data_IF_183999899117
#
_entry.id   IF_183999899117
#
_cell.length_a   1.000
_cell.length_b   1.000
_cell.length_c   1.000
_cell.angle_alpha   90.00
_cell.angle_beta   90.00
_cell.angle_gamma   90.00
#
_symmetry.space_group_name_H-M   'P 1'
#
loop_
_entity.id
_entity.type
_entity.pdbx_description
1 polymer ?
#
# COMPACT_ATOMS: atom_id res chain seq x y z
N UNK A 1 -19.18 -4.66 21.21
CA UNK A 1 -19.93 -5.27 21.63
C UNK A 1 -20.21 -6.84 21.30
N UNK A 2 -19.43 -6.84 19.68
CA UNK A 2 -19.07 -7.80 18.85
C UNK A 2 -18.19 -8.62 19.29
N UNK A 3 -17.05 -8.85 20.22
CA UNK A 3 -15.82 -9.16 20.49
C UNK A 3 -14.64 -9.55 19.29
N UNK A 4 -15.17 -9.03 18.10
CA UNK A 4 -14.13 -9.04 17.31
C UNK A 4 -14.37 -8.08 15.77
N UNK A 5 -13.13 -7.98 15.06
CA UNK A 5 -13.24 -6.98 13.90
C UNK A 5 -12.25 -7.32 13.21
N UNK A 6 -11.83 -6.53 12.18
CA UNK A 6 -10.68 -5.84 11.35
C UNK A 6 -10.43 -4.77 10.57
N UNK A 7 -9.75 -4.09 10.88
CA UNK A 7 -9.24 -2.79 10.51
C UNK A 7 -7.94 -3.15 9.47
N UNK A 8 -8.78 -2.43 7.97
CA UNK A 8 -7.36 -2.80 6.95
C UNK A 8 -7.16 -1.09 7.02
N UNK A 9 -6.18 -0.90 7.17
CA UNK A 9 -5.80 0.95 6.30
C UNK A 9 -5.05 0.79 5.15
N UNK A 10 -5.23 1.79 4.36
CA UNK A 10 -4.40 1.50 2.94
C UNK A 10 -3.64 3.03 3.00
N UNK A 11 -2.29 2.02 3.50
CA UNK A 11 -0.66 2.77 3.20
C UNK A 11 -0.40 2.66 1.66
N UNK A 12 0.71 2.25 1.64
CA UNK A 12 1.68 2.76 0.61
C UNK A 12 3.25 2.15 0.81
N UNK A 13 3.84 1.45 -0.56
CA UNK A 13 5.19 1.23 -0.25
C UNK A 13 6.67 2.83 0.48
N UNK A 14 5.93 3.95 -0.22
CA UNK A 14 5.80 5.03 0.32
C UNK A 14 5.83 5.41 2.03
N UNK A 15 4.84 4.50 2.49
CA UNK A 15 4.96 4.57 3.53
C UNK A 15 6.11 3.95 4.94
N UNK A 16 6.81 2.57 3.92
CA UNK A 16 7.69 2.01 4.70
C UNK A 16 8.90 2.63 4.13
N UNK A 17 9.28 3.48 3.22
CA UNK A 17 10.44 4.40 2.71
C UNK A 17 10.26 5.48 2.20
N UNK A 18 11.15 6.36 2.07
CA UNK A 18 11.24 7.46 1.14
C UNK A 18 11.05 7.33 -0.23
N UNK A 19 10.35 8.21 -0.97
CA UNK A 19 10.01 8.20 -1.83
C UNK A 19 10.57 9.81 -2.58
N UNK A 20 11.32 10.16 -3.75
CA UNK A 20 11.52 11.57 -3.94
C UNK A 20 10.56 12.18 -4.64
N UNK A 21 10.53 13.60 -4.15
CA UNK A 21 9.24 13.93 -4.83
C UNK A 21 7.82 13.96 -4.05
N UNK A 22 7.82 13.15 -3.29
CA UNK A 22 6.88 12.59 -2.51
C UNK A 22 6.63 13.36 -1.27
N UNK A 23 7.25 13.91 -0.40
CA UNK A 23 7.76 14.19 0.94
C UNK A 23 6.17 14.30 1.73
N UNK A 24 5.60 14.94 1.43
CA UNK A 24 4.09 15.07 2.09
C UNK A 24 3.23 14.17 1.81
N UNK A 25 3.46 13.03 0.57
CA UNK A 25 2.87 12.08 0.78
C UNK A 25 3.09 11.15 1.35
N UNK A 26 4.83 10.58 1.64
CA UNK A 26 5.18 9.92 2.77
C UNK A 26 4.74 9.83 3.98
N UNK A 27 4.60 11.31 4.36
CA UNK A 27 4.22 11.98 5.53
C UNK A 27 2.94 11.20 5.94
N UNK A 28 2.03 11.61 5.33
CA UNK A 28 0.61 10.79 5.22
C UNK A 28 0.95 9.62 5.22
N UNK A 29 1.69 8.54 4.77
CA UNK A 29 1.56 7.19 4.30
C UNK A 29 2.07 6.94 5.77
N UNK A 30 3.26 7.36 5.91
CA UNK A 30 3.87 6.49 7.74
C UNK A 30 3.04 6.90 8.75
N UNK A 31 2.19 8.34 8.54
CA UNK A 31 1.25 8.42 9.76
C UNK A 31 0.32 7.31 9.80
N UNK A 32 -0.51 6.53 8.78
CA UNK A 32 -1.24 5.64 8.92
C UNK A 32 -0.71 4.43 9.33
N UNK A 33 0.62 4.80 9.01
CA UNK A 33 1.46 2.70 9.51
C UNK A 33 1.78 3.19 11.64
N UNK A 34 1.93 4.26 11.68
CA UNK A 34 1.61 5.08 13.47
C UNK A 34 0.67 4.65 13.88
N UNK A 35 -0.50 5.21 13.30
CA UNK A 35 -1.57 4.89 13.60
C UNK A 35 -2.43 3.26 13.67
N UNK A 36 -1.66 2.47 12.61
CA UNK A 36 -1.93 1.33 12.53
C UNK A 36 -1.62 0.66 13.83
N UNK A 37 -0.19 0.54 13.71
CA UNK A 37 0.78 0.21 15.09
C UNK A 37 -0.11 0.82 16.94
N UNK A 38 -0.08 1.99 16.59
CA UNK A 38 -1.07 2.22 18.16
C UNK A 38 -2.40 1.28 18.42
N UNK A 39 -2.93 1.24 17.63
CA UNK A 39 -4.39 1.52 17.15
C UNK A 39 -4.93 -0.34 17.31
N UNK A 40 -3.87 -0.76 16.87
CA UNK A 40 -4.09 -2.51 17.26
C UNK A 40 -3.24 -2.93 18.71
N UNK A 41 -2.94 -2.02 19.31
CA UNK A 41 -2.10 -2.12 20.74
C UNK A 41 -3.64 -1.85 21.76
N UNK A 42 -4.28 -0.66 21.44
CA UNK A 42 -5.18 0.01 21.71
C UNK A 42 -6.58 -0.99 22.43
N UNK A 43 -6.74 -1.76 20.89
CA UNK A 43 -8.05 -2.54 21.06
C UNK A 43 -7.71 -3.97 20.38
N UNK A 44 -6.59 -4.36 20.28
CA UNK A 44 -6.28 -6.01 20.38
C UNK A 44 -6.97 -6.83 21.77
N UNK A 45 -6.91 -6.04 23.18
CA UNK A 45 -7.76 -7.01 23.79
C UNK A 45 -8.83 -7.13 23.28
N UNK A 46 -9.68 -6.61 22.70
CA UNK A 46 -10.80 -6.29 22.25
C UNK A 46 -11.27 -7.11 21.71
N UNK A 47 -10.71 -8.14 20.65
CA UNK A 47 -10.72 -9.17 19.42
C UNK A 47 -10.58 -8.20 18.31
N UNK A 48 -10.21 -6.99 18.42
CA UNK A 48 -9.88 -6.34 16.93
C UNK A 48 -8.38 -6.41 16.48
N UNK A 49 -8.08 -6.56 15.17
CA UNK A 49 -7.28 -6.82 14.59
C UNK A 49 -6.86 -5.54 13.56
N UNK A 50 -5.98 -4.50 13.87
CA UNK A 50 -5.34 -3.42 12.74
C UNK A 50 -4.38 -4.03 11.86
N UNK A 51 -4.49 -4.04 10.46
CA UNK A 51 -3.18 -4.11 9.82
C UNK A 51 -3.02 -2.88 8.88
N UNK A 52 -2.30 -2.60 7.83
CA UNK A 52 -2.24 -1.82 7.22
C UNK A 52 -2.02 -2.68 5.65
N UNK A 53 -3.00 -2.73 4.70
CA UNK A 53 -1.98 -2.94 2.73
C UNK A 53 -0.75 -2.04 2.50
N UNK A 54 0.46 -1.79 2.32
CA UNK A 54 0.98 -0.91 1.53
C UNK A 54 1.63 -0.97 0.28
N UNK A 55 0.13 -1.22 -0.60
CA UNK A 55 0.91 -1.40 -2.29
C UNK A 55 1.72 -0.74 -2.71
N UNK A 56 2.70 -0.92 -3.58
CA UNK A 56 3.66 -0.38 -4.71
C UNK A 56 2.09 0.55 -6.02
N UNK A 57 2.88 0.63 -6.67
CA UNK A 57 1.95 1.16 -8.25
C UNK A 57 1.63 0.14 -8.44
N UNK A 58 -0.16 1.05 -8.37
CA UNK A 58 -0.96 0.15 -8.83
C UNK A 58 -1.93 0.92 -10.06
N UNK A 59 -2.09 -0.29 -11.13
CA UNK A 59 -2.87 0.24 -12.24
C UNK A 59 -4.36 0.98 -12.19
N UNK A 60 -4.31 2.28 -12.53
CA UNK A 60 -5.67 3.20 -11.28
C UNK A 60 -5.59 4.54 -12.48
N UNK A 61 -6.92 5.21 -12.69
CA UNK A 61 -6.76 6.33 -13.62
C UNK A 61 -6.14 7.09 -13.26
N UNK A 62 -5.60 7.67 -11.89
CA UNK A 62 -4.36 8.18 -11.31
C UNK A 62 -2.83 8.08 -11.76
N UNK A 63 -2.67 7.13 -12.37
CA UNK A 63 -1.53 6.34 -13.39
C UNK A 63 -1.57 6.82 -14.98
N UNK A 64 -3.06 7.29 -15.34
CA UNK A 64 -3.23 6.98 -16.46
C UNK A 64 -2.93 8.46 -16.77
N UNK A 65 -1.89 8.96 -16.84
CA UNK A 65 -1.56 10.28 -17.01
C UNK A 65 -0.37 10.79 -17.11
N UNK A 66 0.15 11.51 -18.31
CA UNK A 66 1.12 12.23 -18.62
C UNK A 66 2.33 12.47 -17.50
N UNK A 67 1.74 13.17 -16.62
CA UNK A 67 2.43 13.80 -15.57
C UNK A 67 2.94 12.59 -14.79
N UNK A 68 2.26 11.34 -14.33
CA UNK A 68 2.49 10.60 -13.81
C UNK A 68 3.92 9.80 -14.73
N UNK A 69 3.71 9.61 -15.70
CA UNK A 69 5.09 8.83 -16.80
C UNK A 69 6.11 9.62 -16.39
N UNK A 70 5.59 11.11 -16.45
CA UNK A 70 6.60 12.17 -16.16
C UNK A 70 7.24 11.90 -14.73
N UNK A 71 7.15 11.55 -14.20
CA UNK A 71 7.07 10.87 -12.26
C UNK A 71 8.06 10.24 -12.31
N UNK A 72 7.26 8.96 -13.20
CA UNK A 72 8.02 7.19 -12.93
C UNK A 72 9.38 7.70 -13.87
N UNK A 73 9.70 8.49 -15.19
CA UNK A 73 10.77 8.96 -15.80
C UNK A 73 11.46 9.27 -14.82
N UNK A 74 11.70 10.10 -13.89
CA UNK A 74 11.99 11.22 -12.98
C UNK A 74 12.87 9.91 -12.17
N UNK A 75 11.85 9.45 -11.47
CA UNK A 75 12.19 8.05 -10.21
C UNK A 75 13.40 7.49 -10.91
N UNK A 76 13.06 6.17 -12.50
CA UNK A 76 13.75 5.56 -12.78
C UNK A 76 14.58 5.77 -13.81
N UNK A 77 15.00 7.05 -14.16
CA UNK A 77 15.70 7.61 -15.19
C UNK A 77 15.61 6.75 -16.82
N UNK A 78 14.10 6.38 -16.70
CA UNK A 78 13.93 5.64 -17.74
C UNK A 78 12.96 7.19 -19.13
N UNK A 79 12.81 6.68 -20.33
CA UNK A 79 12.10 7.83 -20.95
C UNK A 79 10.80 7.34 -22.17
N UNK A 80 10.02 6.95 -21.03
CA UNK A 80 8.76 6.74 -21.71
C UNK A 80 7.97 7.66 -22.36
N UNK A 81 7.22 7.61 -23.39
CA UNK A 81 6.91 8.73 -23.96
C UNK A 81 4.73 8.40 -23.95
N UNK A 82 4.99 7.12 -23.32
CA UNK A 82 3.33 6.92 -23.47
C UNK A 82 3.14 6.09 -21.88
N UNK A 83 1.63 5.82 -21.38
CA UNK A 83 0.97 5.06 -20.44
C UNK A 83 1.38 3.99 -20.85
N UNK A 84 1.01 3.64 -22.04
CA UNK A 84 1.49 1.79 -22.92
C UNK A 84 2.89 1.40 -22.16
N UNK A 85 3.78 2.83 -22.65
CA UNK A 85 5.54 1.87 -22.81
C UNK A 85 5.66 1.93 -20.99
N UNK A 86 5.20 2.84 -20.29
CA UNK A 86 5.58 2.75 -18.80
C UNK A 86 5.07 1.59 -18.36
N UNK A 87 3.32 1.02 -18.55
CA UNK A 87 3.39 -0.14 -18.15
C UNK A 87 4.03 -1.41 -18.72
N UNK A 88 4.56 -1.21 -20.12
CA UNK A 88 5.49 -2.36 -20.34
C UNK A 88 6.37 -2.39 -19.88
N UNK A 89 7.34 -1.29 -19.26
CA UNK A 89 8.32 -0.83 -18.88
C UNK A 89 8.55 -1.11 -17.57
N UNK A 90 7.48 -0.72 -16.57
CA UNK A 90 7.83 -1.26 -14.96
C UNK A 90 6.39 -1.93 -14.55
N UNK A 91 6.81 -2.84 -13.42
CA UNK A 91 5.72 -4.04 -12.77
C UNK A 91 4.53 -2.74 -11.79
N UNK A 92 3.50 -3.24 -12.42
CA UNK A 92 2.40 -2.30 -11.40
C UNK A 92 1.34 -3.80 -10.84
N UNK A 93 1.08 -3.90 -9.90
CA UNK A 93 -0.49 -3.87 -9.51
C UNK A 93 -1.09 -4.00 -10.21
N UNK A 94 -2.70 -4.96 -10.40
CA UNK A 94 -3.65 -4.63 -10.98
C UNK A 94 -4.45 -4.31 -9.53
N UNK A 95 -5.88 -3.81 -9.91
CA UNK A 95 -6.80 -3.46 -8.79
C UNK A 95 -6.94 -4.74 -7.75
N UNK A 96 -7.19 -6.21 -8.35
CA UNK A 96 -7.79 -7.12 -7.71
C UNK A 96 -6.78 -7.55 -7.00
N UNK A 97 -5.34 -7.53 -7.60
CA UNK A 97 -4.13 -7.84 -6.12
C UNK A 97 -4.71 -6.93 -5.18
N UNK A 98 -5.41 -5.92 -5.13
CA UNK A 98 -5.53 -4.95 -3.77
C UNK A 98 -6.92 -5.78 -2.83
N UNK A 99 -7.38 -5.69 -3.68
CA UNK A 99 -8.75 -6.07 -3.39
C UNK A 99 -9.03 -7.35 -2.97
N UNK A 100 -8.28 -8.25 -3.50
CA UNK A 100 -8.04 -10.24 -3.34
C UNK A 100 -7.15 -9.84 -1.61
N UNK A 101 -5.98 -9.10 -1.83
CA UNK A 101 -5.30 -9.06 0.15
C UNK A 101 -6.18 -8.32 0.98
N UNK A 102 -6.80 -7.60 0.49
CA UNK A 102 -7.65 -6.89 1.52
C UNK A 102 -8.90 -7.83 1.77
N UNK A 103 -9.59 -8.77 1.02
CA UNK A 103 -10.38 -10.04 1.23
C UNK A 103 -9.78 -10.91 2.58
N UNK A 104 -8.21 -11.43 2.05
CA UNK A 104 -7.95 -12.35 2.57
C UNK A 104 -7.37 -11.91 4.15
N UNK A 105 -6.72 -10.64 4.36
CA UNK A 105 -6.70 -10.36 5.78
C UNK A 105 -7.82 -9.94 6.43
N UNK A 106 -8.92 -9.54 5.67
CA UNK A 106 -10.58 -9.20 6.15
C UNK A 106 -11.06 -10.59 6.99
N UNK A 107 -10.23 -11.55 6.26
CA UNK A 107 -11.84 -13.05 6.22
C UNK A 107 -10.48 -14.45 6.81
N UNK A 108 -9.48 -14.21 6.07
CA UNK A 108 -8.36 -15.66 6.65
C UNK A 108 -8.18 -15.53 7.80
N UNK A 109 -8.33 -17.04 8.61
CA UNK A 109 -8.21 -17.12 9.58
C UNK A 109 -6.43 -16.96 10.12
N UNK A 110 -5.95 -17.17 8.95
CA UNK A 110 -4.10 -17.24 8.91
C UNK A 110 -4.00 -15.56 9.30
N UNK A 111 -4.24 -14.78 8.79
CA UNK A 111 -4.14 -12.80 8.71
C UNK A 111 -4.96 -12.86 9.91
N UNK A 112 -5.73 -13.37 10.73
CA UNK A 112 -6.02 -12.96 12.13
C UNK A 112 -4.43 -12.95 13.14
N UNK A 113 -3.44 -13.85 12.64
CA UNK A 113 -2.02 -13.64 13.90
C UNK A 113 -1.61 -12.18 13.09
N UNK A 114 -1.88 -12.00 12.48
CA UNK A 114 -1.41 -10.25 12.21
C UNK A 114 -2.13 -9.27 12.63
N UNK A 115 -1.03 -8.54 13.43
CA UNK A 115 -1.55 -7.48 14.16
C UNK A 115 -1.05 -6.12 14.32
N UNK A 116 -1.30 -5.00 13.59
CA UNK A 116 -0.03 -3.65 13.85
C UNK A 116 1.05 -3.66 12.84
N UNK A 117 0.44 -4.63 12.06
CA UNK A 117 1.41 -4.84 10.41
C UNK A 117 0.91 -3.83 9.11
N UNK A 118 2.30 -3.37 8.78
CA UNK A 118 2.35 -3.19 7.42
C UNK A 118 2.64 -4.42 6.26
N UNK A 119 1.97 -4.36 5.53
CA UNK A 119 2.45 -5.97 4.63
C UNK A 119 2.26 -5.06 3.46
N UNK A 120 3.67 -5.53 3.05
CA UNK A 120 4.06 -5.06 1.66
C UNK A 120 3.41 -5.78 0.62
N UNK A 121 3.22 -5.31 -0.38
CA UNK A 121 2.18 -5.21 -2.25
C UNK A 121 3.03 -4.93 -2.72
N UNK A 122 4.25 -5.09 -3.14
CA UNK A 122 5.71 -4.63 -3.47
C UNK A 122 5.92 -5.38 -4.72
N UNK A 123 5.89 -6.19 -5.52
CA UNK A 123 6.06 -7.06 -6.39
C UNK A 123 7.99 -7.34 -6.45
N UNK A 124 8.61 -7.49 -5.01
CA UNK A 124 9.97 -7.50 -4.98
C UNK A 124 10.67 -5.69 -5.73
N UNK A 125 10.03 -4.95 -5.36
CA UNK A 125 10.86 -3.59 -5.92
C UNK A 125 10.77 -2.42 -4.45
N UNK A 126 10.83 -2.95 -3.35
CA UNK A 126 11.73 -2.70 -1.79
C UNK A 126 13.18 -2.90 -1.60
N UNK A 127 13.45 -3.91 -2.73
CA UNK A 127 15.45 -4.51 -2.84
C UNK A 127 16.00 -3.22 -3.66
#
# INVERSE_FOLDING_TARGET
>A
KQGFGRIINISSTSGLYGTPQLATYCMSKWGILGLTKTLAKEVGSKGIIVNALCPTKVKTPMCETMDYVKFINDLTGKDFKSVEEMYAGVPFLEVEDIASMVYWLGTSREAGKFNGQGVPLDLGTLQ
#
